data_IF_848089993556
#
_entry.id   IF_848089993556
#
_cell.length_a   1.000
_cell.length_b   1.000
_cell.length_c   1.000
_cell.angle_alpha   90.00
_cell.angle_beta   90.00
_cell.angle_gamma   90.00
#
_symmetry.space_group_name_H-M   'P 1'
#
loop_
_entity.id
_entity.type
_entity.pdbx_description
1 polymer ?
#
# COMPACT_ATOMS: atom_id res chain seq x y z
N UNK A 1 -19.86 -10.18 -32.81
CA UNK A 1 -19.83 -8.90 -32.07
C UNK A 1 -19.16 -9.43 -30.91
N UNK A 2 -17.88 -8.77 -30.66
CA UNK A 2 -17.57 -9.42 -29.80
C UNK A 2 -17.36 -7.95 -29.00
N UNK A 3 -17.91 -7.58 -27.59
CA UNK A 3 -18.28 -6.60 -27.14
C UNK A 3 -16.89 -6.25 -26.43
N UNK A 4 -16.00 -5.61 -27.05
CA UNK A 4 -14.97 -5.46 -26.21
C UNK A 4 -15.29 -4.42 -25.26
N UNK A 5 -15.20 -4.78 -23.91
CA UNK A 5 -15.38 -4.23 -22.25
C UNK A 5 -14.22 -3.81 -22.11
N UNK A 6 -13.71 -2.53 -22.68
CA UNK A 6 -12.65 -2.14 -22.48
C UNK A 6 -12.62 -1.34 -20.89
N UNK A 7 -12.89 -2.13 -20.25
CA UNK A 7 -12.54 -1.07 -18.13
C UNK A 7 -11.64 -0.04 -18.31
N UNK A 8 -11.66 1.30 -18.72
CA UNK A 8 -10.10 1.98 -18.66
C UNK A 8 -9.72 2.24 -16.57
N UNK A 9 -8.92 1.36 -16.99
CA UNK A 9 -8.18 1.35 -15.48
C UNK A 9 -8.09 2.84 -15.35
N UNK A 10 -8.55 3.00 -13.78
CA UNK A 10 -8.84 4.45 -13.43
C UNK A 10 -7.60 4.62 -12.22
N UNK A 11 -6.92 5.70 -13.30
CA UNK A 11 -5.34 5.78 -12.10
C UNK A 11 -5.94 6.60 -11.00
N UNK A 12 -5.02 5.99 -9.52
CA UNK A 12 -4.91 7.26 -8.14
C UNK A 12 -4.56 8.08 -8.23
N UNK A 13 -5.14 9.61 -8.00
CA UNK A 13 -4.53 10.71 -7.84
C UNK A 13 -4.12 10.99 -6.47
N UNK A 14 -2.93 11.02 -6.29
CA UNK A 14 -2.95 11.19 -4.97
C UNK A 14 -2.77 12.93 -4.56
N UNK A 15 -3.85 12.70 -3.27
CA UNK A 15 -4.69 14.34 -3.02
C UNK A 15 -3.67 14.54 -1.13
N UNK A 16 -2.94 14.05 -0.99
CA UNK A 16 -2.81 14.48 0.10
C UNK A 16 -1.46 15.26 0.26
N UNK A 17 -0.97 16.03 1.29
CA UNK A 17 0.54 16.52 1.49
C UNK A 17 1.58 16.26 2.13
N UNK A 18 0.94 15.05 3.21
CA UNK A 18 2.03 13.98 3.84
C UNK A 18 1.44 12.71 4.08
N UNK A 19 1.18 12.04 3.51
CA UNK A 19 0.75 10.04 3.59
C UNK A 19 1.05 8.99 3.63
N UNK A 20 0.94 7.96 3.95
CA UNK A 20 1.21 6.61 3.85
C UNK A 20 0.03 6.03 2.52
N UNK A 21 0.61 5.12 1.89
CA UNK A 21 -0.63 4.65 0.97
C UNK A 21 -0.53 3.39 0.86
N UNK A 22 -1.81 2.56 1.30
CA UNK A 22 -1.81 0.93 1.02
C UNK A 22 -2.05 0.60 -0.25
N UNK A 23 -1.94 -0.41 -1.12
CA UNK A 23 -1.97 -1.00 -1.60
C UNK A 23 -2.72 -2.32 -2.02
N UNK A 24 -3.41 -3.05 -1.93
CA UNK A 24 -4.17 -3.88 -2.04
C UNK A 24 -4.22 -4.85 -3.00
N UNK A 25 -3.97 -6.09 -2.95
CA UNK A 25 -4.03 -7.13 -4.11
C UNK A 25 -5.22 -6.91 -4.96
N UNK A 26 -5.26 -7.44 -5.90
CA UNK A 26 -6.81 -8.36 -6.65
C UNK A 26 -6.74 -9.11 -6.74
N UNK A 27 -8.51 -9.70 -7.13
CA UNK A 27 -8.25 -11.47 -7.25
C UNK A 27 -7.80 -12.32 -8.02
N UNK A 28 -7.40 -11.87 -9.32
CA UNK A 28 -5.90 -12.43 -9.46
C UNK A 28 -5.45 -12.53 -8.78
N UNK A 29 -4.39 -11.79 -8.36
CA UNK A 29 -3.48 -11.94 -7.30
C UNK A 29 -3.28 -12.62 -5.99
N UNK A 30 -4.65 -12.78 -5.61
CA UNK A 30 -5.12 -13.80 -4.23
C UNK A 30 -5.21 -15.04 -4.74
N UNK A 31 -5.20 -15.41 -6.28
CA UNK A 31 -5.21 -17.50 -6.53
C UNK A 31 -4.25 -17.40 -6.87
N UNK A 32 -3.41 -16.24 -7.80
CA UNK A 32 -1.67 -16.79 -7.62
C UNK A 32 -0.99 -16.57 -6.34
N UNK A 33 -1.01 -16.11 -5.51
CA UNK A 33 -0.08 -15.99 -4.33
C UNK A 33 -0.92 -17.94 -3.42
N UNK A 34 -2.23 -18.11 -3.17
CA UNK A 34 -2.17 -19.15 -2.67
C UNK A 34 -1.88 -20.57 -3.50
N UNK A 35 -1.93 -20.49 -4.77
CA UNK A 35 -0.64 -21.68 -5.55
C UNK A 35 0.33 -20.99 -5.87
N UNK A 36 1.35 -20.08 -5.73
CA UNK A 36 2.70 -20.10 -5.68
C UNK A 36 2.90 -20.91 -3.74
N UNK A 37 2.39 -20.70 -3.12
CA UNK A 37 2.60 -20.70 -1.69
C UNK A 37 2.14 -21.84 -0.80
N UNK A 38 1.08 -22.01 -1.23
CA UNK A 38 -0.18 -23.04 -0.88
C UNK A 38 -1.13 -22.67 -0.11
N UNK A 39 -2.47 -22.84 -0.13
CA UNK A 39 -3.33 -22.52 0.56
C UNK A 39 -3.29 -21.97 2.16
N UNK A 40 -3.19 -22.81 2.82
CA UNK A 40 -2.95 -23.18 4.16
C UNK A 40 -1.63 -21.41 4.45
N UNK A 41 -0.64 -21.52 3.96
CA UNK A 41 0.28 -20.86 3.81
C UNK A 41 0.14 -19.02 3.40
N UNK A 42 -1.11 -19.32 2.53
CA UNK A 42 -0.99 -17.94 1.77
C UNK A 42 -2.38 -17.67 3.20
N UNK A 43 -3.30 -17.83 3.85
CA UNK A 43 -4.10 -17.34 4.90
C UNK A 43 -3.02 -16.91 6.46
N UNK A 44 -2.17 -17.91 6.28
CA UNK A 44 -0.79 -17.55 7.52
C UNK A 44 -0.54 -16.07 7.35
N UNK A 45 -0.16 -15.84 5.61
CA UNK A 45 0.73 -14.75 5.41
C UNK A 45 -0.03 -13.69 5.42
N UNK A 46 -1.24 -13.63 5.34
CA UNK A 46 -2.62 -12.72 4.98
C UNK A 46 -2.64 -12.46 6.51
N UNK A 47 -2.90 -13.64 7.57
CA UNK A 47 -3.19 -12.85 8.82
C UNK A 47 -1.69 -11.96 9.62
N UNK A 48 -0.54 -12.04 8.98
CA UNK A 48 0.38 -11.71 9.75
C UNK A 48 0.52 -10.22 8.67
N UNK A 49 0.03 -9.87 7.08
CA UNK A 49 0.06 -8.74 6.81
C UNK A 49 -1.14 -7.94 7.43
N UNK A 50 -2.33 -8.06 7.61
CA UNK A 50 -3.24 -7.65 8.19
C UNK A 50 -2.85 -7.25 9.29
N UNK A 51 -2.29 -8.02 10.37
CA UNK A 51 -2.00 -7.44 11.94
C UNK A 51 -0.72 -6.13 11.49
N UNK A 52 0.36 -6.22 10.25
CA UNK A 52 0.82 -5.32 10.20
C UNK A 52 0.40 -4.16 9.76
N UNK A 53 -0.05 -3.97 9.06
CA UNK A 53 -1.29 -3.08 8.64
C UNK A 53 -1.97 -2.74 9.27
N UNK A 54 -2.65 -3.44 10.59
CA UNK A 54 -3.44 -2.45 11.64
C UNK A 54 -2.08 -1.83 12.51
N UNK A 55 -0.78 -2.69 12.95
CA UNK A 55 -0.05 -1.91 14.05
C UNK A 55 1.03 -0.61 13.24
N UNK A 56 0.66 -0.54 11.64
CA UNK A 56 0.91 0.45 10.91
C UNK A 56 -0.06 1.75 11.59
N UNK A 57 -1.02 1.30 10.74
CA UNK A 57 -2.05 2.01 11.09
C UNK A 57 -2.55 2.76 12.60
N UNK A 58 -2.50 2.19 13.27
CA UNK A 58 -2.24 2.72 14.98
C UNK A 58 -0.61 3.67 15.10
N UNK A 59 0.23 3.52 14.55
CA UNK A 59 1.51 3.94 14.41
C UNK A 59 1.37 5.05 13.82
N UNK A 60 0.94 5.52 12.39
CA UNK A 60 0.73 6.68 11.40
C UNK A 60 -0.89 7.29 12.14
N UNK A 61 -1.65 7.22 12.82
CA UNK A 61 -2.39 8.01 13.47
C UNK A 61 -2.01 8.74 14.86
N UNK A 62 -1.20 7.75 15.76
CA UNK A 62 -0.82 8.49 16.88
C UNK A 62 0.33 9.41 16.35
N UNK A 63 0.87 9.57 15.46
CA UNK A 63 1.80 10.71 14.78
C UNK A 63 1.36 11.61 13.96
N UNK A 64 0.17 11.83 14.06
CA UNK A 64 -0.80 12.65 13.09
C UNK A 64 -0.83 12.49 11.36
N UNK A 65 -0.21 11.11 10.64
CA UNK A 65 -0.07 10.69 9.35
C UNK A 65 -1.55 10.22 8.69
N UNK A 66 -1.78 10.52 7.57
CA UNK A 66 -2.87 10.04 7.19
C UNK A 66 -2.64 9.04 6.53
N UNK A 67 -3.09 7.78 6.33
CA UNK A 67 -2.96 6.42 6.12
C UNK A 67 -4.32 6.29 5.18
N UNK A 68 -4.13 6.29 3.41
CA UNK A 68 -5.12 5.83 1.99
C UNK A 68 -5.15 4.68 2.12
N UNK A 69 -6.13 3.86 1.29
CA UNK A 69 -6.28 2.53 1.55
C UNK A 69 -6.83 2.83 -0.33
N UNK A 70 -5.85 2.11 -1.56
CA UNK A 70 -6.28 1.86 -2.52
C UNK A 70 -6.28 0.56 -2.77
N UNK A 71 -7.69 0.16 -3.11
CA UNK A 71 -8.20 -1.25 -3.24
C UNK A 71 -8.15 -1.24 -4.60
N UNK A 72 -7.30 -2.21 -4.68
CA UNK A 72 -7.61 -2.80 -6.66
C UNK A 72 -8.35 -4.10 -7.21
N UNK A 73 -9.15 -4.41 -6.42
CA UNK A 73 -10.40 -5.55 -6.15
C UNK A 73 -11.43 -5.03 -7.64
N UNK A 74 -12.23 -4.12 -7.38
CA UNK A 74 -13.06 -3.39 -8.29
C UNK A 74 -12.93 -2.59 -9.45
N UNK A 75 -11.56 -1.63 -9.00
CA UNK A 75 -10.95 -0.95 -9.19
C UNK A 75 -10.47 -0.51 -10.89
N UNK A 76 -9.59 -2.14 -11.00
CA UNK A 76 -8.98 -2.14 -11.95
C UNK A 76 -7.89 -1.44 -12.22
N UNK A 77 -7.14 -0.32 -11.03
CA UNK A 77 -6.25 0.94 -10.50
C UNK A 77 -5.21 0.00 -11.07
N UNK A 78 -4.11 0.67 -11.97
CA UNK A 78 -2.77 0.57 -12.60
C UNK A 78 -1.57 1.49 -12.15
N UNK A 79 -2.37 2.61 -11.79
CA UNK A 79 -0.84 3.36 -11.12
C UNK A 79 -1.42 4.13 -10.21
N UNK A 80 -0.49 4.48 -9.00
CA UNK A 80 -0.54 5.79 -8.07
C UNK A 80 -0.15 7.29 -9.02
N UNK A 81 -0.69 7.99 -9.09
CA UNK A 81 -0.30 9.70 -9.48
C UNK A 81 0.04 10.22 -8.59
N UNK A 82 0.93 10.77 -8.65
CA UNK A 82 2.06 11.49 -7.83
C UNK A 82 2.08 13.05 -8.41
N UNK A 83 1.92 14.45 -8.12
CA UNK A 83 2.60 15.43 -8.48
C UNK A 83 3.80 15.23 -9.34
N UNK A 84 5.06 14.62 -8.98
CA UNK A 84 5.81 14.60 -9.60
C UNK A 84 6.62 12.94 -10.34
N UNK A 85 6.02 12.11 -10.23
CA UNK A 85 5.93 10.83 -10.63
C UNK A 85 4.67 9.77 -11.01
N UNK A 86 4.65 8.75 -11.63
CA UNK A 86 3.67 7.80 -11.33
C UNK A 86 4.20 6.45 -11.19
N UNK A 87 4.07 5.49 -10.03
CA UNK A 87 4.40 4.35 -9.59
C UNK A 87 2.93 3.47 -10.40
N UNK A 88 3.83 2.41 -10.65
CA UNK A 88 2.93 1.53 -11.62
C UNK A 88 2.86 0.19 -10.07
N UNK A 89 1.43 -0.09 -10.12
CA UNK A 89 0.87 -1.21 -9.17
C UNK A 89 0.07 -1.74 -9.48
N UNK A 90 0.51 -2.02 -10.83
CA UNK A 90 -0.41 -3.13 -11.77
C UNK A 90 -0.03 -5.13 -11.56
N UNK A 91 1.09 -5.32 -11.00
CA UNK A 91 0.90 -6.44 -10.13
C UNK A 91 2.21 -6.50 -9.07
N UNK A 92 1.41 -6.34 -8.09
CA UNK A 92 1.62 -6.74 -6.40
C UNK A 92 2.87 -7.83 -6.47
N UNK A 93 4.33 -7.96 -5.97
CA UNK A 93 4.75 -8.85 -5.39
C UNK A 93 4.83 -9.45 -4.11
N UNK A 94 3.20 -9.20 -3.15
CA UNK A 94 2.98 -9.67 -1.74
C UNK A 94 1.78 -8.97 -1.70
N UNK A 95 1.28 -9.30 -0.34
CA UNK A 95 -0.22 -9.04 -0.14
C UNK A 95 -0.44 -7.49 0.64
N UNK A 96 0.71 -7.14 0.46
CA UNK A 96 0.25 -5.47 0.79
C UNK A 96 1.14 -4.45 0.01
N UNK A 97 1.46 -3.67 -0.61
CA UNK A 97 2.66 -2.50 -0.55
C UNK A 97 2.08 -1.01 -0.14
N UNK A 98 3.41 -0.17 0.36
CA UNK A 98 3.03 0.35 0.93
C UNK A 98 4.35 1.65 0.58
N UNK A 99 3.73 2.91 0.40
CA UNK A 99 4.29 4.36 -0.32
C UNK A 99 4.02 5.14 0.61
N UNK A 100 4.86 5.76 1.32
CA UNK A 100 5.45 7.30 1.82
C UNK A 100 5.60 8.56 1.02
N UNK A 101 4.55 8.91 1.56
CA UNK A 101 4.92 10.47 0.50
C UNK A 101 4.45 11.90 1.66
N UNK A 102 5.63 12.77 1.07
CA UNK A 102 5.45 14.22 1.48
C UNK A 102 5.46 15.20 0.20
N UNK A 103 4.70 15.63 -0.02
CA UNK A 103 5.00 16.90 -1.04
C UNK A 103 6.27 17.52 -1.39
N UNK A 104 6.99 17.56 -2.24
CA UNK A 104 7.81 17.77 -2.53
C UNK A 104 9.28 16.88 -2.34
N UNK A 105 8.63 15.59 -2.16
CA UNK A 105 9.99 14.46 -2.04
C UNK A 105 9.30 13.25 -2.74
N UNK A 106 10.33 12.41 -3.28
CA UNK A 106 10.24 11.53 -4.32
C UNK A 106 9.31 10.52 -3.28
N UNK A 107 8.16 9.74 -3.51
CA UNK A 107 7.64 8.96 -3.21
C UNK A 107 8.90 7.69 -2.91
N UNK A 108 8.61 6.78 -1.48
CA UNK A 108 9.02 5.87 -1.20
C UNK A 108 8.31 4.43 -0.87
N UNK A 109 8.81 3.49 -1.41
CA UNK A 109 8.22 2.35 -0.73
C UNK A 109 8.98 1.72 0.24
N UNK A 110 7.82 1.04 0.85
CA UNK A 110 8.24 0.86 2.65
C UNK A 110 8.92 -0.47 2.51
N UNK A 111 9.78 -0.69 2.55
CA UNK A 111 10.83 -2.30 2.76
C UNK A 111 10.24 -3.33 4.04
N UNK A 112 10.01 -2.74 5.00
CA UNK A 112 9.78 -3.44 6.25
C UNK A 112 8.46 -3.32 6.90
N UNK A 113 7.23 -3.83 6.38
CA UNK A 113 6.14 -3.45 7.43
C UNK A 113 6.20 -4.23 8.91
N UNK A 114 7.19 -5.08 9.26
CA UNK A 114 7.31 -5.52 10.30
C UNK A 114 7.80 -5.02 11.57
N UNK A 115 8.69 -3.72 11.13
CA UNK A 115 9.20 -2.65 11.84
C UNK A 115 9.32 -1.43 11.02
N UNK A 116 8.16 -0.98 10.85
CA UNK A 116 8.20 0.69 9.47
C UNK A 116 8.91 1.26 10.38
N UNK A 117 9.14 1.96 11.78
CA UNK A 117 8.91 2.99 12.18
C UNK A 117 9.93 3.28 11.95
N UNK A 118 11.47 3.22 12.12
CA UNK A 118 12.68 3.71 11.48
C UNK A 118 12.43 3.96 9.80
N UNK A 119 12.26 3.58 8.93
CA UNK A 119 11.74 3.95 7.58
C UNK A 119 11.01 5.13 7.61
N UNK A 120 10.02 5.14 8.18
CA UNK A 120 8.65 6.17 8.70
C UNK A 120 9.39 6.97 8.79
N UNK A 121 10.23 7.36 9.82
CA UNK A 121 11.01 8.54 10.97
C UNK A 121 11.82 9.09 10.09
N UNK A 122 12.53 8.08 9.13
CA UNK A 122 13.89 8.77 8.30
C UNK A 122 13.07 9.54 6.99
N UNK A 123 11.90 8.94 6.69
CA UNK A 123 11.41 9.28 5.56
C UNK A 123 10.53 11.12 5.90
N UNK A 124 9.93 11.11 7.06
CA UNK A 124 9.07 11.93 7.31
C UNK A 124 9.59 13.42 8.49
N UNK A 125 11.05 12.91 8.40
CA UNK A 125 11.88 13.41 9.41
C UNK A 125 11.39 13.84 10.55
N UNK A 126 10.88 12.53 11.57
CA UNK A 126 10.17 12.50 12.60
C UNK A 126 11.27 12.59 13.97
N UNK A 127 11.20 13.12 14.62
CA UNK A 127 12.66 13.55 15.32
C UNK A 127 11.85 13.17 17.09
N UNK A 128 10.64 12.98 16.74
CA UNK A 128 10.13 12.69 18.60
C UNK A 128 8.92 11.58 18.26
N UNK A 129 8.99 10.61 17.99
CA UNK A 129 8.02 9.31 17.25
C UNK A 129 7.15 9.51 18.95
N UNK A 130 5.97 8.95 18.06
CA UNK A 130 4.84 8.56 19.83
C UNK A 130 4.40 7.19 18.90
N UNK A 131 4.36 6.01 20.01
CA UNK A 131 3.98 4.77 20.03
C UNK A 131 2.82 4.94 21.00
N UNK A 132 1.53 4.12 20.07
CA UNK A 132 0.31 3.41 20.92
C UNK A 132 0.45 3.07 21.67
N UNK A 133 -0.30 2.70 22.62
CA UNK A 133 -0.35 2.48 23.91
C UNK A 133 -1.13 0.70 23.72
#
# INVERSE_FOLDING_TARGET
MALCLSLEAKDFVVDCDKCVIEIGFSDEEVEYFKKEMGEEDFYVAADDANYYAYTLSKYLETNGIEFKHVTRLDSHRIKLMFPNESIDIANLKWLYEYYLYQKGKKPYKLMDISAPEDEINTYFNITNPKFPK
#
